data_IF_454917824958
#
_entry.id   IF_454917824958
#
_cell.length_a   1.000
_cell.length_b   1.000
_cell.length_c   1.000
_cell.angle_alpha   90.00
_cell.angle_beta   90.00
_cell.angle_gamma   90.00
#
_symmetry.space_group_name_H-M   'P 1'
#
loop_
_entity.id
_entity.type
_entity.pdbx_description
1 polymer ?
#
# COMPACT_ATOMS: atom_id res chain seq x y z
N UNK A 1 22.32 -3.49 8.52
CA UNK A 1 21.91 -2.25 8.68
C UNK A 1 20.43 -2.05 8.28
N UNK A 2 19.47 -1.35 9.41
CA UNK A 2 18.49 -1.38 9.12
C UNK A 2 18.01 -0.34 7.46
N UNK A 3 17.19 -0.63 7.17
CA UNK A 3 16.62 0.40 6.42
C UNK A 3 16.37 1.50 6.83
N UNK A 4 15.76 2.45 5.95
CA UNK A 4 14.94 3.54 6.82
C UNK A 4 14.38 4.38 5.47
N UNK A 5 13.05 4.71 5.37
CA UNK A 5 12.20 5.54 4.97
C UNK A 5 12.43 6.78 5.58
N UNK A 6 12.76 8.61 5.13
CA UNK A 6 12.41 9.71 5.62
C UNK A 6 11.87 10.47 4.97
N UNK A 7 10.86 11.47 5.15
CA UNK A 7 9.89 12.26 4.25
C UNK A 7 11.12 13.56 5.07
N UNK A 8 11.45 14.29 4.08
CA UNK A 8 12.47 16.16 3.74
C UNK A 8 11.33 16.66 3.00
N UNK A 9 11.15 17.95 4.02
CA UNK A 9 10.32 19.14 3.08
C UNK A 9 11.53 19.66 1.71
N UNK A 10 11.00 20.31 1.23
CA UNK A 10 11.78 20.63 -0.56
C UNK A 10 11.50 22.14 -0.09
N UNK A 11 12.38 23.21 0.70
CA UNK A 11 12.23 24.26 0.92
C UNK A 11 13.84 25.22 1.19
N UNK A 12 13.80 26.24 0.75
CA UNK A 12 15.28 26.86 0.75
C UNK A 12 15.64 27.57 2.40
N UNK A 13 15.12 27.11 3.26
CA UNK A 13 15.38 27.66 4.64
C UNK A 13 14.97 26.33 5.96
N UNK A 14 14.69 25.41 5.41
CA UNK A 14 14.16 23.85 5.91
C UNK A 14 15.37 23.41 6.65
N UNK A 15 16.16 23.60 7.49
CA UNK A 15 17.28 22.54 8.28
C UNK A 15 16.76 21.07 7.88
N UNK A 16 17.78 20.40 7.50
CA UNK A 16 17.45 18.87 7.26
C UNK A 16 17.37 17.99 8.57
N UNK A 17 15.86 18.44 8.85
CA UNK A 17 15.65 17.42 9.72
C UNK A 17 14.41 16.69 9.06
N UNK A 18 14.35 15.22 9.16
CA UNK A 18 13.28 14.58 8.38
C UNK A 18 12.05 15.11 9.04
N UNK A 19 10.73 15.11 8.65
CA UNK A 19 9.51 15.57 8.92
C UNK A 19 8.91 13.95 9.15
N UNK A 20 9.21 13.00 8.59
CA UNK A 20 8.62 11.73 9.61
C UNK A 20 9.94 10.54 8.96
N UNK A 21 10.08 9.55 10.04
CA UNK A 21 11.03 8.37 9.32
C UNK A 21 10.57 7.56 10.15
N UNK A 22 10.46 6.16 8.90
CA UNK A 22 10.16 5.25 9.17
C UNK A 22 11.58 4.16 9.47
N UNK A 23 11.86 3.12 10.00
CA UNK A 23 13.42 2.47 9.67
C UNK A 23 12.66 0.92 9.79
N UNK A 24 13.00 0.05 9.09
CA UNK A 24 12.15 -1.03 8.76
C UNK A 24 13.67 -2.40 8.69
N UNK A 25 13.76 -3.42 9.57
CA UNK A 25 14.81 -4.47 9.72
C UNK A 25 14.21 -4.93 8.46
N UNK A 26 15.41 -6.04 7.75
CA UNK A 26 15.58 -6.63 6.94
C UNK A 26 14.51 -7.16 5.73
N UNK A 27 14.52 -5.53 4.89
CA UNK A 27 13.73 -5.72 4.22
C UNK A 27 14.95 -5.42 2.60
N UNK A 28 14.42 -6.01 1.73
CA UNK A 28 14.75 -6.05 0.08
C UNK A 28 14.03 -5.10 -0.72
N UNK A 29 13.17 -4.79 -0.98
CA UNK A 29 12.76 -3.74 -1.90
C UNK A 29 11.63 -2.59 -0.70
N UNK A 30 11.65 -1.84 -1.52
CA UNK A 30 10.57 -0.75 -0.62
C UNK A 30 9.94 0.27 -1.80
N UNK A 31 8.79 0.06 -2.59
CA UNK A 31 8.19 0.82 -3.23
C UNK A 31 7.34 2.07 -2.43
N UNK A 32 7.18 2.91 -3.11
CA UNK A 32 6.86 4.57 -2.33
C UNK A 32 5.44 4.76 -3.37
N UNK A 33 4.83 5.56 -2.91
CA UNK A 33 3.83 5.58 -3.69
C UNK A 33 3.00 7.17 -3.10
N UNK A 34 3.23 8.21 -3.16
CA UNK A 34 2.65 9.89 -2.67
C UNK A 34 1.60 9.44 -3.27
N UNK A 35 0.30 10.35 -2.36
CA UNK A 35 -0.70 10.45 -2.54
C UNK A 35 -1.30 11.89 -3.82
N UNK A 36 -2.57 11.96 -4.41
CA UNK A 36 -3.07 13.30 -4.69
C UNK A 36 -2.59 14.64 -3.84
N UNK A 37 -2.08 15.83 -3.70
CA UNK A 37 -1.95 16.55 -2.72
C UNK A 37 -0.46 16.46 -1.81
N UNK A 38 0.63 15.47 -2.03
CA UNK A 38 1.65 15.43 -1.63
C UNK A 38 1.44 15.39 -0.07
N UNK A 39 0.29 14.65 1.08
CA UNK A 39 0.09 14.82 1.98
C UNK A 39 0.37 13.41 2.65
N UNK A 40 0.79 12.67 2.09
CA UNK A 40 0.42 11.28 2.50
C UNK A 40 1.33 10.06 1.57
N UNK A 41 2.39 9.16 2.22
CA UNK A 41 2.88 8.52 1.46
C UNK A 41 2.74 6.97 1.75
N UNK A 42 2.16 6.02 0.82
CA UNK A 42 2.33 4.63 1.27
C UNK A 42 3.38 4.17 0.74
N UNK A 43 4.37 3.42 1.78
CA UNK A 43 5.49 2.15 1.71
C UNK A 43 5.13 0.78 1.79
N UNK A 44 5.15 0.23 0.41
CA UNK A 44 5.30 -1.35 0.57
C UNK A 44 6.46 -1.50 1.47
N UNK A 45 6.93 -2.15 1.89
CA UNK A 45 8.02 -2.82 2.19
C UNK A 45 8.02 -4.49 1.94
N UNK A 46 8.93 -5.02 0.94
CA UNK A 46 9.15 -6.59 0.98
C UNK A 46 10.46 -6.82 1.07
N UNK A 47 10.72 -8.17 1.82
CA UNK A 47 11.55 -8.94 2.53
C UNK A 47 11.47 -10.62 2.20
N UNK A 48 12.61 -10.92 1.28
CA UNK A 48 12.77 -11.98 1.19
C UNK A 48 13.11 -13.38 2.35
N UNK A 49 13.57 -12.70 3.45
CA UNK A 49 12.98 -13.67 4.02
C UNK A 49 12.58 -13.37 5.26
N UNK A 50 11.35 -14.56 5.78
CA UNK A 50 10.56 -14.22 6.79
C UNK A 50 11.21 -14.68 8.01
N UNK A 51 11.19 -14.19 9.60
CA UNK A 51 11.64 -14.13 10.46
C UNK A 51 11.87 -16.21 10.83
N UNK A 52 10.65 -16.78 10.32
CA UNK A 52 10.41 -17.89 10.55
C UNK A 52 10.72 -18.76 9.51
N UNK A 53 11.29 -18.42 8.43
CA UNK A 53 11.83 -19.63 7.70
C UNK A 53 10.95 -20.86 7.39
N UNK A 54 9.64 -19.94 7.52
CA UNK A 54 8.33 -20.86 6.57
C UNK A 54 7.78 -20.82 5.23
N UNK A 55 8.13 -18.91 5.09
CA UNK A 55 7.53 -18.68 3.86
C UNK A 55 8.60 -18.34 2.79
N UNK A 56 8.75 -19.16 1.60
CA UNK A 56 8.88 -19.29 0.32
C UNK A 56 9.29 -17.89 -0.33
N UNK A 57 7.98 -17.22 -0.32
CA UNK A 57 8.04 -16.08 -0.94
C UNK A 57 8.51 -14.55 -0.24
N UNK A 58 8.91 -14.65 1.07
CA UNK A 58 8.83 -13.50 1.71
C UNK A 58 7.95 -12.71 2.37
N UNK A 59 8.15 -11.42 3.17
CA UNK A 59 6.87 -10.63 3.92
C UNK A 59 6.44 -9.81 3.15
N UNK A 60 5.48 -9.20 3.06
CA UNK A 60 5.13 -7.72 2.81
C UNK A 60 4.06 -6.99 3.42
N UNK A 61 4.86 -5.91 3.96
CA UNK A 61 4.23 -5.26 4.67
C UNK A 61 3.81 -4.10 3.93
N UNK A 62 2.82 -2.81 4.16
CA UNK A 62 1.91 -1.72 3.67
C UNK A 62 2.23 -0.68 5.19
N UNK A 63 2.65 0.21 4.88
CA UNK A 63 2.67 1.34 5.98
C UNK A 63 2.67 2.84 5.33
N UNK A 64 2.01 3.25 6.14
CA UNK A 64 1.52 4.77 5.97
C UNK A 64 2.15 6.02 6.97
N UNK A 65 2.74 7.21 5.99
CA UNK A 65 3.09 8.15 6.74
C UNK A 65 2.40 9.28 6.00
N UNK A 66 2.03 10.42 6.79
CA UNK A 66 1.98 11.49 6.50
C UNK A 66 3.18 12.50 7.14
N UNK A 67 2.88 13.57 6.20
CA UNK A 67 3.94 14.88 6.44
C UNK A 67 3.52 15.60 7.53
N UNK A 68 1.97 15.46 8.08
CA UNK A 68 2.58 16.32 9.11
C UNK A 68 2.26 15.55 10.68
N UNK A 69 2.85 14.24 10.34
CA UNK A 69 3.42 13.12 11.76
C UNK A 69 1.68 12.61 12.39
N UNK A 70 0.32 13.11 11.91
CA UNK A 70 -0.60 12.56 12.22
C UNK A 70 -0.90 11.05 12.08
N UNK A 71 -0.33 10.78 11.46
CA UNK A 71 -0.36 9.00 10.98
C UNK A 71 0.79 8.65 10.54
N UNK A 72 1.89 7.48 11.38
CA UNK A 72 2.82 6.75 10.56
C UNK A 72 2.60 5.51 11.75
N UNK A 73 2.35 4.64 10.44
CA UNK A 73 1.73 3.07 10.97
C UNK A 73 1.71 2.12 10.00
N UNK A 74 1.89 0.99 10.29
CA UNK A 74 1.64 -0.04 9.87
C UNK A 74 -0.08 -0.38 9.23
N UNK A 75 -0.51 -0.52 7.98
CA UNK A 75 -1.59 -0.47 7.52
C UNK A 75 -2.31 -2.00 8.05
N UNK A 76 -3.65 -1.91 8.55
CA UNK A 76 -4.06 -3.68 9.33
C UNK A 76 -5.00 -4.38 8.59
N UNK A 77 -3.91 -5.16 7.68
CA UNK A 77 -4.75 -5.66 6.70
C UNK A 77 -5.27 -7.21 7.50
N UNK A 78 -6.18 -7.57 6.26
CA UNK A 78 -6.98 -8.59 7.54
C UNK A 78 -7.07 -9.57 6.87
N UNK A 79 -6.03 -9.83 6.31
CA UNK A 79 -5.68 -11.74 5.43
C UNK A 79 -3.66 -11.52 5.40
N UNK A 80 -3.43 -12.30 5.77
CA UNK A 80 -2.42 -12.68 5.98
C UNK A 80 -1.76 -13.23 4.13
N UNK A 81 -0.39 -12.40 3.90
CA UNK A 81 0.10 -13.05 2.58
C UNK A 81 0.80 -12.11 1.77
N UNK A 82 1.16 -11.62 0.57
CA UNK A 82 1.82 -10.32 0.14
C UNK A 82 0.97 -9.93 -0.42
N UNK A 83 1.47 -8.81 -0.24
CA UNK A 83 0.71 -7.37 -0.81
C UNK A 83 0.94 -7.47 -2.51
N UNK A 84 0.07 -7.41 -3.81
CA UNK A 84 0.05 -7.75 -4.75
C UNK A 84 -0.15 -5.93 -5.71
N UNK A 85 -0.77 -5.31 -5.09
CA UNK A 85 -1.10 -4.04 -5.31
C UNK A 85 -1.74 -3.15 -4.66
N UNK A 86 -1.09 -1.45 -4.55
CA UNK A 86 -1.60 -0.71 -4.20
C UNK A 86 -1.64 0.40 -4.89
N UNK A 87 -3.08 1.21 -5.21
CA UNK A 87 -3.58 1.93 -5.82
C UNK A 87 -3.75 3.42 -4.78
N UNK A 88 -3.21 4.82 -4.98
CA UNK A 88 -4.38 6.07 -4.47
C UNK A 88 -5.32 6.42 -5.43
N UNK A 89 -6.31 6.42 -5.20
CA UNK A 89 -7.54 6.93 -5.17
C UNK A 89 -6.40 8.55 -6.13
N UNK A 90 -8.24 9.10 -7.36
CA UNK A 90 -7.20 9.89 -8.31
C UNK A 90 -7.06 11.50 -7.14
N UNK A 91 -8.44 11.27 -6.15
CA UNK A 91 -8.68 12.52 -4.95
C UNK A 91 -7.49 12.28 -4.11
N UNK A 92 -6.68 11.42 -3.73
CA UNK A 92 -5.83 11.64 -2.83
C UNK A 92 -6.36 10.98 -1.31
N UNK A 93 -7.57 11.03 -1.43
CA UNK A 93 -8.23 10.86 0.37
C UNK A 93 -8.30 9.34 0.84
N UNK A 94 -8.11 8.34 -0.17
CA UNK A 94 -8.48 7.05 0.23
C UNK A 94 -7.42 6.64 -1.11
N UNK A 95 -6.95 4.80 -0.25
CA UNK A 95 -6.37 4.25 -1.37
C UNK A 95 -6.85 2.62 -0.92
N UNK A 96 -6.53 2.44 -2.26
CA UNK A 96 -7.06 0.61 -2.19
C UNK A 96 -6.05 -0.91 -2.23
N UNK A 97 -6.06 -1.47 -1.54
CA UNK A 97 -5.37 -2.38 -1.34
C UNK A 97 -5.69 -3.86 -1.65
N UNK A 98 -4.89 -4.73 -2.99
CA UNK A 98 -5.15 -6.09 -2.94
C UNK A 98 -3.69 -7.10 -2.59
N UNK A 99 -4.28 -7.46 -1.53
CA UNK A 99 -3.49 -8.49 -0.01
C UNK A 99 -3.96 -9.77 -0.19
N UNK A 100 -2.77 -10.71 0.25
CA UNK A 100 -3.05 -11.91 0.47
C UNK A 100 -2.89 -13.22 -0.02
N UNK A 101 -2.99 -14.18 0.22
CA UNK A 101 -2.74 -15.30 -0.96
C UNK A 101 -3.88 -15.79 -1.30
N UNK A 102 -3.89 -16.06 -2.52
CA UNK A 102 -5.56 -16.21 -3.67
C UNK A 102 -5.87 -17.31 -3.17
N UNK A 103 -7.12 -16.82 -3.10
CA UNK A 103 -7.38 -16.01 -4.05
C UNK A 103 -7.26 -14.20 -2.48
N UNK A 104 -7.11 -13.64 -3.09
CA UNK A 104 -6.41 -12.24 -2.78
C UNK A 104 -7.69 -11.87 -2.04
N UNK A 105 -7.68 -10.36 -1.68
CA UNK A 105 -8.15 -9.35 -0.57
C UNK A 105 -8.40 -8.27 -1.34
N UNK A 106 -9.74 -7.58 -1.90
CA UNK A 106 -9.53 -6.19 -2.23
C UNK A 106 -9.91 -4.94 -1.47
N UNK A 107 -9.18 -4.33 -0.43
CA UNK A 107 -10.11 -3.42 0.45
C UNK A 107 -9.41 -2.32 0.24
N UNK A 108 -10.84 -0.77 0.38
CA UNK A 108 -10.18 0.11 0.10
C UNK A 108 -10.21 0.79 1.31
N UNK A 109 -8.79 2.21 1.70
CA UNK A 109 -8.88 2.41 3.12
C UNK A 109 -9.00 3.84 3.19
N UNK A 110 -9.51 4.69 4.43
CA UNK A 110 -9.45 6.25 4.55
C UNK A 110 -7.79 6.03 4.44
N UNK A 111 -7.33 8.00 4.52
CA UNK A 111 -6.45 7.84 4.84
C UNK A 111 -5.66 8.10 6.67
N UNK A 112 -6.77 7.32 7.35
CA UNK A 112 -6.75 7.01 8.70
C UNK A 112 -6.05 5.19 8.59
N UNK A 113 -6.38 4.63 7.55
CA UNK A 113 -6.09 3.46 7.82
C UNK A 113 -6.94 2.47 8.21
N UNK A 114 -8.04 3.00 8.05
CA UNK A 114 -9.43 2.37 8.30
C UNK A 114 -10.04 1.97 7.44
N UNK A 115 -10.57 0.64 7.22
CA UNK A 115 -11.57 -0.31 6.26
C UNK A 115 -12.62 0.39 5.82
N UNK A 116 -12.88 0.89 4.70
CA UNK A 116 -14.11 1.95 4.30
C UNK A 116 -14.79 0.82 3.69
N UNK A 117 -14.31 -0.10 2.51
CA UNK A 117 -15.19 -1.15 1.89
C UNK A 117 -14.29 -1.89 1.22
N UNK A 118 -14.77 -3.35 1.68
CA UNK A 118 -14.15 -4.76 1.18
C UNK A 118 -14.80 -4.92 0.10
N UNK A 119 -14.05 -5.21 -1.31
CA UNK A 119 -14.91 -5.12 -2.52
C UNK A 119 -15.14 -6.80 -2.81
N UNK A 120 -14.32 -7.57 -1.66
CA UNK A 120 -14.48 -9.34 -2.08
C UNK A 120 -13.32 -9.35 -1.85
N UNK A 121 -12.99 -11.24 -2.33
CA UNK A 121 -12.10 -12.18 -2.34
C UNK A 121 -12.24 -12.32 -3.67
N UNK A 122 -10.99 -12.48 -4.66
CA UNK A 122 -11.55 -13.21 -6.37
C UNK A 122 -8.94 -13.43 -6.71
N UNK A 123 -9.07 -14.08 -7.97
CA UNK A 123 -7.99 -13.87 -8.40
C UNK A 123 -7.71 -12.99 -9.05
N UNK A 124 -7.50 -11.60 -7.70
CA UNK A 124 -7.14 -10.13 -8.30
C UNK A 124 -5.56 -10.04 -8.10
N UNK A 125 -4.59 -9.70 -9.00
CA UNK A 125 -3.47 -8.81 -8.73
C UNK A 125 -3.51 -7.77 -8.74
N UNK A 126 -4.71 -6.57 -9.69
CA UNK A 126 -3.99 -5.15 -10.00
C UNK A 126 -5.57 -4.20 -9.87
N UNK A 127 -4.96 -3.53 -9.38
CA UNK A 127 -6.38 -2.42 -9.34
C UNK A 127 -5.95 -1.28 -10.29
N UNK A 128 -7.07 -0.56 -10.76
CA UNK A 128 -7.21 0.53 -11.31
C UNK A 128 -8.29 1.39 -11.13
N UNK A 129 -8.15 2.47 -10.49
CA UNK A 129 -8.90 3.55 -10.36
C UNK A 129 -9.74 4.13 -11.44
N UNK A 130 -10.72 4.67 -11.76
CA UNK A 130 -11.03 5.65 -12.81
C UNK A 130 -10.82 6.76 -12.25
N UNK A 131 -10.54 7.69 -13.23
CA UNK A 131 -9.55 9.53 -12.67
C UNK A 131 -10.79 10.17 -12.31
N UNK A 132 -12.45 9.76 -12.28
CA UNK A 132 -13.24 10.66 -11.65
C UNK A 132 -13.42 9.65 -9.93
N UNK A 133 -13.17 8.57 -10.17
CA UNK A 133 -12.59 8.20 -8.16
C UNK A 133 -14.35 7.53 -8.39
N UNK A 134 -15.26 7.06 -9.43
CA UNK A 134 -16.50 6.46 -9.21
C UNK A 134 -16.28 5.10 -9.33
N UNK A 135 -15.10 4.69 -9.97
CA UNK A 135 -15.55 3.30 -10.33
C UNK A 135 -13.69 2.84 -10.02
N UNK A 136 -13.89 1.29 -9.41
CA UNK A 136 -12.73 0.83 -8.75
C UNK A 136 -12.81 -0.73 -10.20
N UNK A 137 -11.81 -0.63 -10.96
CA UNK A 137 -11.66 -2.43 -11.82
C UNK A 137 -10.52 -3.19 -10.67
N UNK A 138 -11.03 -4.19 -10.60
CA UNK A 138 -10.13 -5.75 -9.83
C UNK A 138 -9.43 -6.14 -11.19
N UNK A 139 -8.27 -6.67 -11.19
CA UNK A 139 -8.12 -7.65 -12.26
C UNK A 139 -6.77 -8.68 -12.06
N UNK A 140 -7.24 -10.34 -12.80
CA UNK A 140 -5.98 -10.64 -12.07
C UNK A 140 -5.07 -11.29 -13.36
N UNK A 141 -3.98 -10.42 -13.69
CA UNK A 141 -3.28 -10.70 -15.21
C UNK A 141 -2.16 -11.64 -14.78
N UNK A 142 -1.26 -11.91 -15.85
CA UNK A 142 -0.48 -13.42 -15.82
C UNK A 142 -0.94 -14.58 -15.89
N UNK A 143 -0.15 -15.20 -14.72
CA UNK A 143 -0.54 -16.60 -14.17
C UNK A 143 -2.29 -17.20 -13.50
N UNK A 144 -2.77 -15.72 -13.50
CA UNK A 144 -4.36 -15.74 -13.41
C UNK A 144 -5.87 -16.03 -14.37
N UNK A 145 -6.67 -16.50 -13.96
CA UNK A 145 -7.48 -16.62 -15.11
C UNK A 145 -7.77 -15.25 -16.06
N UNK A 146 -7.82 -13.97 -15.77
CA UNK A 146 -7.72 -13.10 -16.67
C UNK A 146 -9.08 -12.14 -15.97
N UNK A 147 -9.54 -12.52 -15.17
CA UNK A 147 -11.13 -12.32 -14.49
C UNK A 147 -10.70 -10.78 -13.90
N UNK A 148 -11.61 -9.74 -14.28
CA UNK A 148 -11.85 -8.46 -14.16
C UNK A 148 -13.45 -8.09 -13.77
N UNK A 149 -13.01 -7.45 -12.75
CA UNK A 149 -14.34 -6.86 -11.78
C UNK A 149 -14.64 -5.64 -11.68
N UNK A 150 -15.54 -4.75 -12.57
CA UNK A 150 -15.70 -3.46 -12.38
C UNK A 150 -16.83 -2.88 -11.22
N UNK A 151 -16.18 -2.50 -10.23
CA UNK A 151 -17.29 -1.96 -8.88
C UNK A 151 -17.72 -0.49 -9.03
N UNK A 152 -18.37 -0.04 -9.24
CA UNK A 152 -19.24 0.86 -9.53
C UNK A 152 -19.11 1.31 -7.24
N UNK A 153 -18.90 2.09 -7.23
CA UNK A 153 -19.00 2.60 -6.00
C UNK A 153 -20.49 3.53 -5.61
#
# INVERSE_FOLDING_TARGET
>A
MPASVQIYACGKDLQSKAVARRSFFRCSTVQLSWNSGSTGLLVVVQSDVDKTNQSYYGESKLNYLTIDGTHEGLVPLRKDGPIHDVQWSYSGKEFAVVYGFMPAMATVFDKKCNPLLELGTGPYNTIKWNPLGNFICLAGFGNLPGDMVCISR
#
